data_IF_352802539869
#
_entry.id   IF_352802539869
#
_cell.length_a   1.000
_cell.length_b   1.000
_cell.length_c   1.000
_cell.angle_alpha   90.00
_cell.angle_beta   90.00
_cell.angle_gamma   90.00
#
_symmetry.space_group_name_H-M   'P 1'
#
loop_
_entity.id
_entity.type
_entity.pdbx_description
1 polymer ?
#
# COMPACT_ATOMS: atom_id res chain seq x y z
N UNK A 1 -6.42 -15.67 17.17
CA UNK A 1 -5.15 -14.72 17.75
C UNK A 1 -4.51 -14.68 19.22
N UNK A 2 -3.15 -14.80 18.91
CA UNK A 2 -2.95 -15.19 20.35
C UNK A 2 -2.04 -13.94 21.14
N UNK A 3 -2.02 -12.88 20.31
CA UNK A 3 -2.25 -11.93 20.57
C UNK A 3 -3.02 -10.88 20.71
N UNK A 4 -3.73 -10.27 21.61
CA UNK A 4 -5.04 -8.91 21.45
C UNK A 4 -4.76 -7.86 21.50
N UNK A 5 -3.47 -7.53 20.25
CA UNK A 5 -3.09 -6.23 20.25
C UNK A 5 -3.86 -5.95 18.93
N UNK A 6 -4.17 -4.31 18.81
CA UNK A 6 -5.02 -3.67 17.79
C UNK A 6 -3.90 -3.82 16.62
N UNK A 7 -4.61 -4.46 15.51
CA UNK A 7 -3.75 -4.17 14.07
C UNK A 7 -4.66 -3.53 13.30
N UNK A 8 -4.56 -2.28 11.99
CA UNK A 8 -5.02 -2.52 10.73
C UNK A 8 -4.48 -2.59 9.66
N UNK A 9 -5.53 -3.05 8.68
CA UNK A 9 -4.85 -3.26 7.50
C UNK A 9 -5.16 -2.54 6.56
N UNK A 10 -4.61 -2.23 5.40
CA UNK A 10 -4.65 -1.05 4.65
C UNK A 10 -4.69 -2.15 3.27
N UNK A 11 -5.22 -2.30 1.90
CA UNK A 11 -5.20 -2.63 0.67
C UNK A 11 -5.20 -1.31 -0.11
N UNK A 12 -4.10 -1.49 -1.10
CA UNK A 12 -3.86 -0.54 -1.84
C UNK A 12 -3.96 -1.21 -3.27
N UNK A 13 -4.61 -0.63 -4.39
CA UNK A 13 -5.03 -1.05 -5.52
C UNK A 13 -4.24 -0.07 -6.45
N UNK A 14 -3.61 -0.07 -7.41
CA UNK A 14 -2.76 1.05 -8.64
C UNK A 14 -3.73 0.87 -9.62
N UNK A 15 -4.26 2.21 -9.65
CA UNK A 15 -5.37 2.56 -10.60
C UNK A 15 -4.37 2.80 -12.27
N UNK A 16 -5.31 1.72 -12.93
CA UNK A 16 -4.97 1.94 -14.57
C UNK A 16 -3.70 0.95 -14.92
N UNK A 17 -3.03 0.57 -13.70
CA UNK A 17 -1.81 -0.24 -14.02
C UNK A 17 -1.78 -1.03 -15.28
N UNK A 18 -2.97 -1.46 -15.45
CA UNK A 18 -3.45 -2.52 -16.86
C UNK A 18 -2.77 -1.34 -18.70
N UNK A 19 -3.01 -0.35 -17.93
CA UNK A 19 -2.74 0.54 -18.94
C UNK A 19 -0.90 0.90 -19.48
N UNK A 20 -0.80 1.04 -18.14
CA UNK A 20 1.16 0.70 -18.32
C UNK A 20 1.28 0.01 -18.93
N UNK A 21 0.66 -1.56 -18.91
CA UNK A 21 1.39 -2.87 -19.33
C UNK A 21 0.97 -2.95 -20.99
N UNK A 22 -0.18 -1.96 -21.15
CA UNK A 22 -0.51 -1.98 -22.22
C UNK A 22 -0.08 -1.01 -23.46
N UNK A 23 0.32 0.02 -22.67
CA UNK A 23 1.25 1.00 -23.47
C UNK A 23 2.85 0.58 -23.68
N UNK A 24 3.24 0.02 -22.56
CA UNK A 24 4.82 -0.41 -22.58
C UNK A 24 4.62 -1.71 -22.51
N UNK A 25 6.26 -2.28 -21.98
CA UNK A 25 6.88 -3.86 -21.91
C UNK A 25 6.00 -3.98 -20.55
N UNK A 26 5.88 -5.13 -20.42
CA UNK A 26 6.09 -5.90 -18.54
C UNK A 26 6.83 -5.33 -17.81
N UNK A 27 7.69 -5.36 -18.52
CA UNK A 27 9.02 -4.99 -17.59
C UNK A 27 9.20 -3.55 -16.76
N UNK A 28 8.57 -2.52 -17.63
CA UNK A 28 8.22 -1.22 -17.38
C UNK A 28 7.25 -1.00 -16.20
N UNK A 29 6.10 -2.26 -16.09
CA UNK A 29 5.05 -2.71 -15.47
C UNK A 29 5.72 -3.16 -14.10
N UNK A 30 6.84 -4.12 -13.84
CA UNK A 30 7.43 -5.03 -12.92
C UNK A 30 8.25 -3.27 -12.12
N UNK A 31 9.31 -2.60 -12.95
CA UNK A 31 9.88 -1.72 -12.57
C UNK A 31 9.02 -0.52 -11.70
N UNK A 32 7.65 0.09 -12.32
CA UNK A 32 6.58 0.71 -11.90
C UNK A 32 6.33 0.11 -10.43
N UNK A 33 6.24 -1.38 -10.22
CA UNK A 33 5.43 -2.03 -8.91
C UNK A 33 6.99 -1.80 -8.00
N UNK A 34 8.42 -2.18 -8.02
CA UNK A 34 9.05 -1.94 -7.58
C UNK A 34 9.33 -0.68 -7.17
N UNK A 35 8.93 0.44 -7.85
CA UNK A 35 8.94 1.30 -7.40
C UNK A 35 7.99 2.10 -6.34
N UNK A 36 7.19 1.84 -6.55
CA UNK A 36 5.52 2.10 -5.79
C UNK A 36 6.13 1.17 -4.56
N UNK A 37 6.37 -0.60 -4.50
CA UNK A 37 7.12 -0.80 -3.06
C UNK A 37 7.99 -0.20 -2.57
N UNK A 38 8.99 0.92 -2.98
CA UNK A 38 9.87 1.41 -2.39
C UNK A 38 9.26 3.04 -1.68
N UNK A 39 8.16 3.58 -2.36
CA UNK A 39 7.43 4.84 -2.05
C UNK A 39 6.57 4.52 -0.62
N UNK A 40 6.01 3.43 -0.77
CA UNK A 40 4.99 2.83 0.11
C UNK A 40 6.19 2.69 1.39
N UNK A 41 7.00 1.67 1.31
CA UNK A 41 8.08 1.45 2.67
C UNK A 41 8.80 2.45 3.11
N UNK A 42 9.35 3.49 1.96
CA UNK A 42 9.40 5.22 2.91
C UNK A 42 8.57 5.99 3.46
N UNK A 43 7.45 5.62 3.42
CA UNK A 43 6.22 6.52 3.58
C UNK A 43 6.07 6.65 5.27
N UNK A 44 6.45 8.17 5.78
CA UNK A 44 6.22 7.86 7.26
C UNK A 44 5.13 7.96 8.29
N UNK A 45 3.99 7.61 7.54
CA UNK A 45 2.88 7.03 8.07
C UNK A 45 2.73 5.57 7.79
N UNK A 46 3.32 4.81 7.08
CA UNK A 46 3.46 3.44 6.90
C UNK A 46 5.05 2.77 8.07
N UNK A 47 5.25 3.55 8.54
CA UNK A 47 7.42 3.64 9.19
C UNK A 47 6.81 2.53 9.90
N UNK A 48 6.08 2.21 10.89
CA UNK A 48 5.77 1.54 12.00
C UNK A 48 4.99 -0.04 11.37
N UNK A 49 5.29 -0.16 10.23
CA UNK A 49 3.95 -1.18 9.81
C UNK A 49 5.10 -2.06 8.43
N UNK A 50 4.18 -2.94 7.84
CA UNK A 50 4.83 -4.03 7.28
C UNK A 50 3.87 -3.71 6.03
N UNK A 51 4.86 -3.53 4.70
CA UNK A 51 4.61 -3.57 3.39
C UNK A 51 4.37 -4.46 2.70
N UNK A 52 3.94 -5.52 1.88
CA UNK A 52 3.56 -6.91 1.36
C UNK A 52 2.76 -6.51 0.30
N UNK A 53 3.26 -6.67 -1.08
CA UNK A 53 2.69 -7.79 -2.61
C UNK A 53 1.29 -8.03 -2.26
N UNK A 54 0.12 -7.73 -2.54
CA UNK A 54 -0.61 -8.88 -2.22
C UNK A 54 -1.18 -9.45 -3.54
N UNK A 55 -1.63 -9.07 -4.77
CA UNK A 55 -1.73 -9.20 -6.09
C UNK A 55 -0.66 -8.86 -6.97
N UNK A 56 -1.46 -8.84 -8.52
CA UNK A 56 -0.25 -8.41 -9.64
C UNK A 56 0.17 -6.98 -9.47
N UNK A 57 -1.43 -6.18 -8.95
CA UNK A 57 -1.21 -4.79 -8.76
C UNK A 57 -1.63 -4.20 -7.45
N UNK A 58 -1.53 -5.55 -6.53
CA UNK A 58 -2.35 -4.82 -5.16
C UNK A 58 -1.49 -4.58 -4.12
N UNK A 59 -0.74 -3.85 -3.37
CA UNK A 59 -0.49 -3.68 -1.81
C UNK A 59 -1.18 -3.98 -0.22
N UNK A 60 -0.54 -4.55 0.60
CA UNK A 60 -1.03 -4.78 1.64
C UNK A 60 -0.27 -3.86 2.44
N UNK A 61 -0.36 -3.09 3.60
CA UNK A 61 0.05 -2.52 4.47
C UNK A 61 -0.51 -3.00 5.85
N UNK A 62 0.17 -3.69 6.71
CA UNK A 62 0.06 -4.06 8.48
C UNK A 62 0.09 -2.93 9.07
N UNK A 63 -0.41 -2.48 9.60
CA UNK A 63 -0.11 -1.18 10.72
C UNK A 63 -0.50 -2.16 12.19
N UNK A 64 0.34 -2.16 13.39
CA UNK A 64 -0.26 -2.20 14.34
C UNK A 64 -0.02 -1.16 15.47
N UNK A 65 -0.89 -1.18 16.36
CA UNK A 65 -0.72 -0.59 17.40
C UNK A 65 -1.67 1.04 17.20
N UNK A 66 -2.21 1.12 15.77
CA UNK A 66 -2.64 2.44 15.21
C UNK A 66 -4.80 1.89 15.46
N UNK A 67 -4.82 3.66 15.81
CA UNK A 67 -6.61 3.46 16.45
C UNK A 67 -7.08 3.55 14.99
N UNK A 68 -8.25 3.46 14.90
CA UNK A 68 -9.05 3.17 13.86
C UNK A 68 -9.65 4.40 13.46
N UNK A 69 -9.29 5.75 14.20
CA UNK A 69 -9.44 6.90 13.99
C UNK A 69 -8.27 7.67 13.24
N UNK A 70 -6.88 7.25 14.01
CA UNK A 70 -5.60 7.33 13.29
C UNK A 70 -5.39 6.65 11.48
N UNK A 71 -6.22 5.58 11.56
CA UNK A 71 -6.33 4.93 10.48
C UNK A 71 -7.44 5.69 9.45
N UNK A 72 -8.45 6.29 9.74
CA UNK A 72 -9.17 7.15 8.91
C UNK A 72 -8.72 8.24 8.51
N UNK A 73 -8.18 8.68 9.41
CA UNK A 73 -7.63 10.14 9.26
C UNK A 73 -6.73 9.88 7.86
N UNK A 74 -5.97 8.89 8.20
CA UNK A 74 -4.73 8.47 6.94
C UNK A 74 -5.63 8.31 5.32
N UNK A 75 -6.38 7.01 5.59
CA UNK A 75 -7.46 6.71 4.22
C UNK A 75 -7.76 8.46 3.64
N UNK A 76 -8.41 9.20 4.67
CA UNK A 76 -8.77 10.18 3.92
C UNK A 76 -8.15 11.43 3.54
N UNK A 77 -6.67 11.26 3.71
CA UNK A 77 -5.64 11.92 2.60
C UNK A 77 -5.43 11.21 1.96
N UNK A 78 -4.67 10.37 1.46
CA UNK A 78 -5.12 9.39 0.35
C UNK A 78 -6.28 9.71 -0.39
N UNK A 79 -7.51 9.95 -0.57
CA UNK A 79 -8.49 10.49 -1.52
C UNK A 79 -8.20 11.95 -2.16
N UNK A 80 -7.42 12.97 -1.54
CA UNK A 80 -7.28 14.23 -2.06
C UNK A 80 -6.64 14.65 -3.17
N UNK A 81 -6.21 13.76 -4.23
CA UNK A 81 -6.19 14.14 -5.35
C UNK A 81 -6.66 13.87 -6.51
#
# INVERSE_FOLDING_TARGET
MRFKHPFNLFLIEIDFFKLINDEHTYKVGDNCLVHIASLLTQCRDFSTGMVAPYGGEEFCILLPELTSSDVFEMALNDVKY
#
